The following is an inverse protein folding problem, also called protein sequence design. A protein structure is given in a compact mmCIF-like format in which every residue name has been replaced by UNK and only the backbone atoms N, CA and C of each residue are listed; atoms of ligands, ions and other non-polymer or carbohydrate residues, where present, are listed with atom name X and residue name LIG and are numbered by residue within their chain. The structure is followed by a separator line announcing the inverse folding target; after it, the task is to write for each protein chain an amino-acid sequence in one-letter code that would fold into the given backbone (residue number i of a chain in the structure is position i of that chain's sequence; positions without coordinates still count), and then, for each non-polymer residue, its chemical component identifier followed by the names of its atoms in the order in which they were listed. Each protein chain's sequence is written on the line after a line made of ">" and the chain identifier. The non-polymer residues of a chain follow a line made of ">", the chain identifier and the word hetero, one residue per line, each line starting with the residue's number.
data_IF_584749689571
#
_entry.id   IF_584749689571
#
_cell.length_a   1.000
_cell.length_b   1.000
_cell.length_c   1.000
_cell.angle_alpha   90.00
_cell.angle_beta   90.00
_cell.angle_gamma   90.00
#
_symmetry.space_group_name_H-M   'P 1'
#
loop_
_entity.id
_entity.type
_entity.pdbx_description
1 polymer ?
#
# COMPACT_ATOMS: atom_id res chain seq x y z
N UNK A 1 -19.93 -20.60 -2.26
CA UNK A 1 -19.04 -20.14 -1.99
C UNK A 1 -18.68 -20.75 -0.35
N UNK A 2 -17.50 -20.67 0.73
CA UNK A 2 -17.40 -21.41 1.51
C UNK A 2 -17.31 -20.49 2.57
N UNK A 3 -18.42 -19.95 3.31
CA UNK A 3 -18.51 -18.94 4.18
C UNK A 3 -18.12 -18.99 6.27
N UNK A 4 -17.07 -18.34 6.68
CA UNK A 4 -16.84 -18.64 8.27
C UNK A 4 -17.43 -17.56 8.78
N UNK A 5 -17.84 -18.12 10.14
CA UNK A 5 -18.44 -16.75 10.56
C UNK A 5 -17.72 -16.76 11.76
N UNK A 6 -17.30 -15.28 11.86
CA UNK A 6 -16.65 -14.88 12.86
C UNK A 6 -17.17 -13.78 13.59
N UNK A 7 -16.30 -14.10 14.83
CA UNK A 7 -17.29 -12.87 16.04
C UNK A 7 -16.16 -11.30 15.85
N UNK A 8 -16.73 -10.38 15.90
CA UNK A 8 -16.09 -9.35 15.60
C UNK A 8 -16.40 -8.03 16.65
N UNK A 9 -15.97 -7.54 17.64
CA UNK A 9 -16.27 -6.32 18.27
C UNK A 9 -15.76 -5.16 17.79
N UNK A 10 -17.01 -4.27 17.28
CA UNK A 10 -17.00 -2.59 16.74
C UNK A 10 -17.49 -1.73 18.00
N UNK A 11 -16.77 -0.57 17.50
CA UNK A 11 -17.21 0.04 18.62
C UNK A 11 -18.28 1.04 18.42
N UNK A 12 -19.42 1.19 19.85
CA UNK A 12 -20.99 0.95 19.61
C UNK A 12 -21.11 2.56 18.49
N UNK A 13 -20.48 3.36 18.28
CA UNK A 13 -20.62 4.13 17.58
C UNK A 13 -20.78 3.78 15.88
N UNK A 14 -20.20 3.04 15.95
CA UNK A 14 -20.03 2.90 14.41
C UNK A 14 -21.38 1.56 14.49
N UNK A 15 -21.51 0.51 14.75
CA UNK A 15 -22.88 -0.14 14.93
C UNK A 15 -24.29 0.61 14.81
N UNK A 16 -24.30 1.72 15.78
CA UNK A 16 -25.41 2.96 15.52
C UNK A 16 -25.61 3.33 14.25
N UNK A 17 -24.60 3.54 13.51
CA UNK A 17 -24.34 4.66 12.59
C UNK A 17 -24.99 3.18 11.30
N UNK A 18 -23.96 1.99 11.43
CA UNK A 18 -24.53 1.11 10.48
C UNK A 18 -26.47 0.16 10.74
N UNK A 19 -26.57 0.25 11.86
CA UNK A 19 -27.81 0.06 12.01
C UNK A 19 -29.05 0.95 11.45
N UNK A 20 -28.56 2.37 11.22
CA UNK A 20 -29.50 3.37 10.86
C UNK A 20 -29.04 3.36 9.25
N UNK A 21 -27.84 3.23 8.94
CA UNK A 21 -27.63 3.43 7.35
C UNK A 21 -27.96 1.65 6.72
N UNK A 22 -27.88 1.35 7.24
CA UNK A 22 -28.21 -0.50 6.38
C UNK A 22 -29.46 -0.93 6.83
N UNK A 23 -30.12 -1.60 5.99
CA UNK A 23 -31.23 -2.23 7.19
C UNK A 23 -30.42 -3.74 7.27
N UNK A 24 -31.88 -4.24 8.18
CA UNK A 24 -31.38 -5.54 9.17
C UNK A 24 -31.10 -6.31 8.27
N UNK A 25 -30.17 -7.82 8.24
CA UNK A 25 -30.03 -8.76 7.30
C UNK A 25 -29.14 -8.26 6.11
N UNK A 26 -28.90 -7.34 6.15
CA UNK A 26 -27.90 -7.05 4.37
C UNK A 26 -26.49 -6.22 5.54
N UNK A 27 -26.33 -6.14 6.76
CA UNK A 27 -24.97 -5.85 7.27
C UNK A 27 -24.17 -6.51 6.70
N UNK A 28 -23.69 -7.97 7.34
CA UNK A 28 -22.95 -8.90 6.84
C UNK A 28 -22.43 -8.45 5.47
N UNK A 29 -23.33 -8.25 4.42
CA UNK A 29 -22.96 -8.39 3.09
C UNK A 29 -22.60 -6.70 3.06
N UNK A 30 -23.17 -5.79 3.11
CA UNK A 30 -21.97 -4.73 3.56
C UNK A 30 -20.72 -4.89 3.84
N UNK A 31 -20.82 -5.32 5.28
CA UNK A 31 -18.88 -5.00 5.97
C UNK A 31 -17.91 -6.60 4.77
N UNK A 32 -18.56 -7.32 4.41
CA UNK A 32 -18.15 -8.05 3.21
C UNK A 32 -17.32 -7.32 2.27
N UNK A 33 -18.04 -7.00 1.64
CA UNK A 33 -18.23 -5.57 0.42
C UNK A 33 -17.15 -4.68 0.23
N UNK A 34 -17.03 -4.05 1.73
CA UNK A 34 -16.32 -2.87 2.15
C UNK A 34 -15.05 -3.26 2.19
N UNK A 35 -14.89 -4.41 2.65
CA UNK A 35 -13.85 -5.30 2.92
C UNK A 35 -13.30 -5.73 2.10
N UNK A 36 -13.60 -6.47 1.09
CA UNK A 36 -13.19 -6.45 -0.54
C UNK A 36 -12.37 -5.45 -0.94
N UNK A 37 -13.50 -4.23 -1.01
CA UNK A 37 -13.20 -3.46 -1.93
C UNK A 37 -11.52 -2.50 -1.45
N UNK A 38 -11.72 -2.53 0.24
CA UNK A 38 -10.69 -2.40 0.95
C UNK A 38 -9.44 -2.98 0.85
N UNK A 39 -9.40 -4.58 0.22
CA UNK A 39 -8.28 -5.14 0.69
C UNK A 39 -8.13 -5.55 -0.73
N UNK A 40 -8.53 -5.27 -1.79
CA UNK A 40 -8.41 -5.49 -3.59
C UNK A 40 -7.68 -4.19 -3.65
N UNK A 41 -8.36 -3.20 -3.44
CA UNK A 41 -7.29 -1.88 -3.42
C UNK A 41 -6.29 -2.38 -2.79
N UNK A 42 -5.55 -2.62 -1.78
CA UNK A 42 -4.74 -2.44 -0.85
C UNK A 42 -3.45 -3.39 -1.83
N UNK A 43 -3.79 -4.41 -2.09
CA UNK A 43 -3.16 -5.56 -2.84
C UNK A 43 -3.24 -5.16 -4.35
N UNK A 44 -4.09 -4.82 -4.87
CA UNK A 44 -3.44 -3.95 -6.22
C UNK A 44 -2.60 -3.13 -6.36
N UNK A 45 -2.70 -1.82 -5.28
CA UNK A 45 -1.53 -0.82 -5.47
C UNK A 45 -0.05 -1.59 -4.94
N UNK A 46 0.42 -2.26 -4.22
CA UNK A 46 1.37 -3.14 -3.98
C UNK A 46 1.91 -3.82 -5.54
N UNK A 47 1.10 -4.46 -6.22
CA UNK A 47 1.25 -5.33 -7.85
C UNK A 47 1.55 -4.34 -8.55
N UNK A 48 0.76 -3.15 -8.63
CA UNK A 48 0.97 -1.82 -9.72
C UNK A 48 2.04 -1.53 -9.45
N UNK A 49 2.60 -1.01 -8.44
CA UNK A 49 4.06 -0.41 -7.90
C UNK A 49 5.52 -1.43 -8.37
N UNK A 50 4.89 -2.86 -8.32
CA UNK A 50 6.14 -3.77 -8.63
C UNK A 50 5.90 -4.17 -9.82
N UNK A 51 4.60 -4.23 -10.60
CA UNK A 51 4.73 -3.89 -11.72
C UNK A 51 5.23 -2.85 -12.81
N UNK A 52 5.15 -1.46 -12.27
CA UNK A 52 5.96 -0.18 -12.30
C UNK A 52 7.30 -0.33 -12.61
N UNK A 53 7.59 -0.59 -11.96
CA UNK A 53 9.66 -1.03 -11.22
C UNK A 53 9.87 -1.88 -12.10
N UNK A 54 8.97 -3.00 -12.36
CA UNK A 54 9.71 -4.05 -13.26
C UNK A 54 9.77 -3.57 -14.78
N UNK A 55 8.27 -2.93 -15.08
CA UNK A 55 8.45 -2.15 -16.63
C UNK A 55 9.33 -1.23 -16.90
N UNK A 56 9.99 -0.05 -15.99
CA UNK A 56 10.95 0.91 -15.77
C UNK A 56 12.32 0.81 -15.49
N UNK A 57 12.53 -0.47 -15.56
CA UNK A 57 13.78 -0.44 -15.04
C UNK A 57 14.70 -0.39 -15.72
N UNK A 58 15.03 -0.46 -17.38
CA UNK A 58 16.04 -0.25 -17.80
C UNK A 58 16.20 0.76 -17.75
N UNK A 59 14.92 1.95 -18.01
CA UNK A 59 15.01 3.26 -17.52
C UNK A 59 15.43 3.96 -16.68
N UNK A 60 15.83 3.10 -15.42
CA UNK A 60 16.06 3.12 -14.10
C UNK A 60 17.54 2.82 -14.29
N UNK A 61 18.08 1.81 -14.90
CA UNK A 61 19.16 1.57 -15.11
C UNK A 61 20.18 2.18 -15.87
N UNK A 62 19.66 2.89 -17.32
CA UNK A 62 20.14 3.69 -17.68
C UNK A 62 20.39 5.34 -16.84
N UNK A 63 19.69 5.90 -16.56
CA UNK A 63 19.33 7.05 -15.51
C UNK A 63 20.68 6.79 -14.56
N UNK A 64 20.70 5.65 -13.65
CA UNK A 64 21.43 5.34 -12.82
C UNK A 64 23.24 5.24 -13.50
N UNK A 65 23.48 4.75 -14.50
CA UNK A 65 24.80 5.22 -15.38
C UNK A 65 24.98 6.11 -15.67
N UNK A 66 23.75 7.39 -16.16
CA UNK A 66 24.44 8.53 -16.68
C UNK A 66 24.26 9.56 -15.15
N UNK A 67 23.85 8.89 -13.93
CA UNK A 67 24.57 9.34 -12.70
C UNK A 67 25.49 9.05 -12.15
N UNK A 68 25.65 8.15 -11.75
CA UNK A 68 27.05 7.37 -11.40
C UNK A 68 29.00 8.52 -11.60
N UNK A 69 28.11 9.17 -12.67
CA UNK A 69 29.29 9.91 -12.70
C UNK A 69 29.08 11.16 -11.96
N UNK A 70 28.46 11.76 -11.69
CA UNK A 70 27.90 13.21 -10.86
C UNK A 70 28.05 12.44 -9.49
N UNK A 71 27.96 11.46 -9.01
CA UNK A 71 28.14 10.76 -7.54
C UNK A 71 29.78 10.87 -7.54
N UNK A 72 30.25 10.30 -8.04
CA UNK A 72 31.57 10.44 -7.59
C UNK A 72 32.41 11.88 -7.66
N UNK A 73 31.76 13.37 -8.60
CA UNK A 73 32.59 14.15 -8.53
C UNK A 73 31.86 15.07 -7.21
N UNK A 74 30.51 14.12 -6.76
CA UNK A 74 29.86 15.46 -5.90
C UNK A 74 30.05 15.23 -4.12
N UNK A 75 30.48 14.01 -4.07
CA UNK A 75 31.28 13.85 -2.55
C UNK A 75 32.42 14.55 -2.18
N UNK A 76 32.69 15.47 -1.30
CA UNK A 76 33.91 16.25 -0.74
C UNK A 76 34.98 14.93 -0.12
N UNK A 77 35.63 13.82 -0.45
CA UNK A 77 36.72 13.35 0.43
C UNK A 77 36.76 14.22 1.96
N UNK A 78 36.01 13.00 2.59
CA UNK A 78 36.19 13.42 4.08
C UNK A 78 37.83 13.87 4.98
N UNK A 79 38.36 14.52 4.15
CA UNK A 79 39.65 14.81 5.38
C UNK A 79 39.31 15.05 6.97
N UNK A 80 39.67 13.88 7.24
CA UNK A 80 39.60 13.53 8.39
C UNK A 80 41.09 14.47 8.92
N UNK A 81 40.85 15.24 9.54
CA UNK A 81 42.27 16.46 9.94
C UNK A 81 42.73 15.96 11.27
N UNK A 82 43.68 14.79 10.87
CA UNK A 82 44.02 14.40 12.27
C UNK A 82 45.65 15.31 12.35
N UNK A 83 45.39 15.81 13.75
CA UNK A 83 45.88 16.37 14.42
C UNK A 83 46.54 18.00 14.52
#
# INVERSE_FOLDING_TARGET
>A
MATKRINISLPTATIERLKIAIPEGKRSQFIAETLDDKLGRKLSLKEEIIKGLRKNRHIYEEARKDWSVLDFEGWPEYKENED
#
